data_IF_676089913642
#
_entry.id   IF_676089913642
#
_cell.length_a   1.000
_cell.length_b   1.000
_cell.length_c   1.000
_cell.angle_alpha   90.00
_cell.angle_beta   90.00
_cell.angle_gamma   90.00
#
_symmetry.space_group_name_H-M   'P 1'
#
loop_
_entity.id
_entity.type
_entity.pdbx_description
1 polymer ?
#
# COMPACT_ATOMS: atom_id res chain seq x y z
N UNK A 1 -12.05 -14.16 -8.48
CA UNK A 1 -11.54 -12.98 -8.88
C UNK A 1 -10.62 -12.74 -7.99
N UNK A 2 -9.35 -12.03 -8.20
CA UNK A 2 -8.54 -11.39 -7.33
C UNK A 2 -8.80 -9.73 -7.45
N UNK A 3 -9.35 -9.35 -6.08
CA UNK A 3 -8.56 -7.97 -6.43
C UNK A 3 -7.37 -7.46 -6.45
N UNK A 4 -6.73 -6.31 -7.36
CA UNK A 4 -5.46 -6.48 -7.40
C UNK A 4 -5.10 -4.54 -6.79
N UNK A 5 -4.27 -4.32 -5.83
CA UNK A 5 -3.85 -3.77 -5.42
C UNK A 5 -2.31 -3.08 -5.66
N UNK A 6 -2.25 -1.55 -6.28
CA UNK A 6 -1.24 -0.85 -6.76
C UNK A 6 -0.70 -0.11 -5.56
N UNK A 7 0.32 -0.33 -4.83
CA UNK A 7 0.50 0.90 -3.67
C UNK A 7 1.91 1.48 -4.06
N UNK A 8 1.57 2.46 -3.97
CA UNK A 8 3.20 3.67 -3.90
C UNK A 8 3.31 4.31 -2.50
N UNK A 9 4.44 4.86 -2.24
CA UNK A 9 5.11 5.77 -1.09
C UNK A 9 6.46 6.49 -1.57
N UNK A 10 6.01 8.19 -1.57
CA UNK A 10 7.56 8.34 -1.33
C UNK A 10 7.61 9.80 -1.09
N UNK A 11 9.17 10.19 -0.54
CA UNK A 11 9.23 11.24 -0.12
C UNK A 11 9.85 12.36 -0.94
N UNK A 12 9.99 13.69 -1.45
CA UNK A 12 11.15 14.64 -1.44
C UNK A 12 12.10 14.92 -0.54
N UNK A 13 13.78 14.23 -0.87
CA UNK A 13 14.26 14.16 0.12
C UNK A 13 13.63 13.14 1.21
N UNK A 14 14.36 12.04 1.29
CA UNK A 14 14.37 10.92 2.47
C UNK A 14 15.16 11.30 3.45
N UNK A 15 14.30 11.92 4.66
CA UNK A 15 12.88 12.04 4.87
C UNK A 15 12.32 13.62 4.15
N UNK A 16 11.47 13.67 4.32
CA UNK A 16 10.93 15.03 3.78
C UNK A 16 9.33 14.93 3.59
N UNK A 17 8.88 15.90 2.65
CA UNK A 17 7.58 15.99 2.27
C UNK A 17 7.30 14.61 1.55
N UNK A 18 6.06 13.31 2.00
CA UNK A 18 5.93 12.64 1.95
C UNK A 18 4.20 12.25 1.64
N UNK A 19 4.31 11.31 0.78
CA UNK A 19 2.64 10.95 0.37
C UNK A 19 2.81 9.50 -0.43
N UNK A 20 1.37 9.43 -0.70
CA UNK A 20 1.08 8.20 -0.43
C UNK A 20 -0.11 7.68 -1.58
N UNK A 21 -0.13 6.52 -2.35
CA UNK A 21 -1.40 6.48 -3.31
C UNK A 21 -1.48 4.84 -3.20
N UNK A 22 -2.58 4.55 -3.39
CA UNK A 22 -3.37 3.51 -3.88
C UNK A 22 -4.25 3.04 -4.81
N UNK A 23 -4.43 1.95 -5.65
CA UNK A 23 -5.46 1.80 -6.40
C UNK A 23 -6.00 0.30 -6.63
N UNK A 24 -7.06 0.10 -6.38
CA UNK A 24 -7.87 -0.90 -6.69
C UNK A 24 -8.59 -1.46 -7.82
N UNK A 25 -7.97 -2.48 -8.77
CA UNK A 25 -8.56 -3.36 -9.33
C UNK A 25 -9.24 -4.73 -9.19
N UNK A 26 -10.44 -4.68 -9.97
CA UNK A 26 -11.04 -6.14 -9.95
C UNK A 26 -11.48 -6.30 -11.51
N UNK A 27 -11.03 -7.22 -12.19
CA UNK A 27 -11.41 -7.90 -13.64
C UNK A 27 -10.68 -6.53 -14.88
N UNK A 28 -9.52 -6.30 -14.16
CA UNK A 28 -9.04 -5.32 -15.09
C UNK A 28 -9.47 -3.72 -14.57
N UNK A 29 -10.38 -3.71 -13.93
CA UNK A 29 -11.58 -2.50 -14.35
C UNK A 29 -11.49 -1.34 -12.67
N UNK A 30 -10.92 -0.56 -12.71
CA UNK A 30 -10.30 0.35 -11.58
C UNK A 30 -11.56 0.29 -10.83
N UNK A 31 -11.48 0.13 -9.30
CA UNK A 31 -12.86 0.48 -9.01
C UNK A 31 -12.45 1.67 -7.65
N UNK A 32 -11.39 2.13 -6.82
CA UNK A 32 -10.83 3.24 -5.99
C UNK A 32 -9.59 3.12 -6.34
N UNK A 33 -9.14 4.53 -6.01
CA UNK A 33 -8.14 5.25 -5.92
C UNK A 33 -8.36 6.73 -4.86
N UNK A 34 -6.58 6.04 -4.03
CA UNK A 34 -6.59 7.58 -3.29
C UNK A 34 -5.20 7.66 -3.25
N UNK A 35 -5.06 8.87 -2.84
CA UNK A 35 -3.96 9.49 -2.71
C UNK A 35 -3.54 10.58 -2.02
N UNK A 36 -2.69 10.69 -1.07
CA UNK A 36 -2.74 11.83 0.21
C UNK A 36 -1.48 12.22 0.53
N UNK A 37 -1.08 13.61 0.73
CA UNK A 37 0.17 14.19 1.64
C UNK A 37 0.00 13.28 3.05
N UNK A 38 1.29 13.09 3.61
CA UNK A 38 1.49 12.65 4.78
C UNK A 38 2.49 13.14 5.86
N UNK A 39 2.65 14.42 5.38
CA UNK A 39 3.60 15.03 6.04
C UNK A 39 5.02 15.22 5.92
N UNK A 40 6.04 15.16 6.73
CA UNK A 40 7.12 14.35 6.93
C UNK A 40 7.15 13.17 6.87
N UNK A 41 7.98 12.54 6.56
CA UNK A 41 8.33 11.05 6.66
C UNK A 41 9.32 10.21 5.57
N UNK A 42 10.13 9.29 5.88
CA UNK A 42 10.76 8.38 4.93
C UNK A 42 9.98 7.93 4.05
N UNK A 43 10.50 7.25 3.16
CA UNK A 43 10.11 6.60 1.57
C UNK A 43 9.69 5.63 1.98
N UNK A 44 10.06 4.49 2.90
CA UNK A 44 9.85 3.30 3.89
C UNK A 44 8.48 3.93 4.67
N UNK A 45 8.08 4.61 5.37
CA UNK A 45 6.95 5.10 6.24
C UNK A 45 5.49 5.46 5.12
N UNK A 46 6.09 6.36 4.01
CA UNK A 46 5.14 6.28 2.90
C UNK A 46 4.79 5.03 2.44
N UNK A 47 5.41 4.07 1.28
CA UNK A 47 5.20 2.92 1.24
C UNK A 47 4.42 2.30 2.47
N UNK A 48 4.41 1.98 3.18
CA UNK A 48 3.86 1.02 4.51
C UNK A 48 2.40 1.68 4.37
N UNK A 49 2.34 3.15 4.65
CA UNK A 49 1.17 4.03 4.98
C UNK A 49 0.08 3.82 3.75
N UNK A 50 0.59 3.54 2.33
CA UNK A 50 0.01 3.44 1.38
C UNK A 50 -0.55 1.93 1.67
N UNK A 51 0.05 1.04 2.21
CA UNK A 51 -0.82 -0.38 1.78
C UNK A 51 -1.78 -0.82 3.00
N UNK A 52 -0.98 0.23 4.36
CA UNK A 52 -2.24 0.66 5.69
C UNK A 52 -3.65 1.17 5.02
N UNK A 53 -3.13 1.87 4.50
CA UNK A 53 -4.31 2.75 3.97
C UNK A 53 -5.56 1.81 3.00
N UNK A 54 -4.73 1.35 2.27
CA UNK A 54 -5.92 0.36 1.45
C UNK A 54 -6.01 -0.60 1.84
N UNK A 55 -5.23 -1.71 2.62
CA UNK A 55 -6.25 -2.51 3.76
C UNK A 55 -7.34 -2.02 5.04
N UNK A 56 -7.29 -0.49 5.02
CA UNK A 56 -8.43 -0.31 5.56
C UNK A 56 -9.63 0.29 4.91
N UNK A 57 -9.08 0.57 3.81
CA UNK A 57 -10.30 0.67 2.83
C UNK A 57 -10.71 -0.24 2.69
N UNK A 58 -10.55 -1.43 2.36
CA UNK A 58 -10.95 -2.86 1.85
C UNK A 58 -11.89 -3.57 3.07
N UNK A 59 -11.34 -3.34 4.35
CA UNK A 59 -11.68 -3.92 5.48
C UNK A 59 -13.07 -3.44 5.38
N UNK A 60 -13.51 -2.27 5.43
CA UNK A 60 -14.59 -1.34 5.43
C UNK A 60 -15.45 -1.98 4.33
N UNK A 61 -15.26 -1.58 3.07
CA UNK A 61 -16.25 -2.56 2.02
C UNK A 61 -16.55 -3.66 2.74
N UNK A 62 -15.65 -4.83 3.32
CA UNK A 62 -15.81 -5.95 3.53
C UNK A 62 -17.17 -5.58 4.58
N UNK A 63 -16.68 -5.27 5.73
CA UNK A 63 -17.73 -4.96 6.43
C UNK A 63 -18.92 -4.20 6.53
N UNK A 64 -18.84 -3.31 5.18
CA UNK A 64 -19.85 -2.34 5.19
C UNK A 64 -20.91 -3.43 4.40
N UNK A 65 -20.78 -4.89 4.31
CA UNK A 65 -21.15 -5.82 2.95
C UNK A 65 -21.20 -5.21 1.47
N UNK A 66 -20.59 -3.90 1.39
CA UNK A 66 -20.44 -3.10 -0.07
C UNK A 66 -19.79 -3.91 -1.11
N UNK A 67 -18.88 -5.01 -0.62
CA UNK A 67 -17.92 -5.92 -1.83
C UNK A 67 -18.05 -7.54 -0.96
N UNK A 68 -17.74 -8.30 -1.74
CA UNK A 68 -17.44 -9.38 -1.48
C UNK A 68 -15.53 -9.64 -1.91
N UNK A 69 -14.88 -9.76 -1.15
CA UNK A 69 -13.20 -10.07 -1.66
C UNK A 69 -13.02 -11.53 -0.98
N UNK A 70 -12.62 -12.07 -2.26
CA UNK A 70 -12.20 -13.42 -2.01
C UNK A 70 -10.50 -13.71 -1.47
N UNK A 71 -9.30 -12.68 -2.26
CA UNK A 71 -8.20 -12.61 -2.15
C UNK A 71 -8.08 -11.28 -2.36
N UNK A 72 -6.74 -11.15 -2.92
CA UNK A 72 -6.09 -9.88 -2.69
C UNK A 72 -4.88 -10.17 -2.99
N UNK A 73 -3.86 -9.28 -4.25
CA UNK A 73 -2.79 -9.26 -4.64
C UNK A 73 -2.59 -7.79 -4.71
N UNK A 74 -1.19 -7.62 -3.67
CA UNK A 74 -0.44 -6.26 -3.61
C UNK A 74 0.66 -6.11 -4.90
N UNK A 75 0.55 -5.49 -5.29
CA UNK A 75 2.31 -5.08 -5.92
C UNK A 75 2.52 -3.70 -5.79
N UNK A 76 4.04 -3.45 -5.62
CA UNK A 76 4.83 -2.50 -5.00
C UNK A 76 6.09 -2.86 -5.50
N UNK A 77 6.40 -1.52 -5.60
CA UNK A 77 7.69 -1.61 -6.23
C UNK A 77 8.79 -1.19 -5.17
N UNK A 78 8.53 -1.58 -4.10
CA UNK A 78 9.38 -1.58 -2.71
C UNK A 78 9.55 -2.50 -2.62
N UNK A 79 10.82 -3.52 -2.94
CA UNK A 79 11.64 -4.85 -2.70
C UNK A 79 11.59 -5.00 -1.48
N UNK A 80 12.22 -3.91 -0.31
CA UNK A 80 12.10 -4.17 1.05
C UNK A 80 11.05 -4.65 1.74
N UNK A 81 9.81 -3.30 1.58
CA UNK A 81 8.69 -4.01 2.16
C UNK A 81 7.80 -5.37 1.57
N UNK A 82 7.53 -5.48 0.28
CA UNK A 82 7.62 -6.84 -0.25
C UNK A 82 8.03 -8.16 0.76
N UNK A 83 9.53 -7.93 0.56
CA UNK A 83 10.48 -8.94 1.23
C UNK A 83 9.86 -8.73 3.06
N UNK A 84 9.80 -7.97 3.93
CA UNK A 84 9.62 -7.92 4.91
C UNK A 84 8.20 -8.50 5.36
N UNK A 85 7.06 -8.32 4.21
CA UNK A 85 5.67 -8.39 4.53
C UNK A 85 5.36 -9.95 4.34
N UNK A 86 6.19 -10.64 3.84
CA UNK A 86 6.39 -12.23 3.41
C UNK A 86 7.70 -12.93 4.17
N UNK A 87 7.90 -12.16 5.06
CA UNK A 87 8.88 -12.97 6.27
C UNK A 87 10.42 -13.20 5.63
N UNK A 88 10.61 -13.14 4.56
CA UNK A 88 11.92 -13.15 4.24
C UNK A 88 12.87 -11.99 4.67
N UNK A 89 13.03 -11.09 4.92
CA UNK A 89 13.34 -10.38 6.12
C UNK A 89 13.03 -9.32 7.01
N UNK A 90 13.76 -9.39 8.21
CA UNK A 90 13.19 -8.91 9.51
C UNK A 90 13.26 -7.42 9.13
N UNK A 91 12.03 -6.56 10.18
CA UNK A 91 11.60 -5.53 10.57
C UNK A 91 12.74 -5.16 11.52
N UNK A 92 13.73 -4.49 11.20
CA UNK A 92 15.02 -3.82 12.53
C UNK A 92 14.52 -2.18 12.84
N UNK A 93 13.64 -1.68 11.61
CA UNK A 93 13.66 -0.29 12.06
C UNK A 93 12.75 0.31 12.76
N UNK A 94 12.60 1.02 13.82
CA UNK A 94 11.79 1.57 14.59
C UNK A 94 10.89 1.67 14.76
N UNK A 95 10.67 2.91 13.18
CA UNK A 95 9.40 3.86 12.69
C UNK A 95 8.81 2.42 11.80
N UNK A 96 8.91 1.51 11.51
CA UNK A 96 8.37 1.06 10.58
C UNK A 96 7.75 -0.65 11.97
N UNK A 97 8.42 -0.97 12.35
CA UNK A 97 8.14 -2.03 13.22
C UNK A 97 6.03 -1.62 13.37
N UNK A 98 5.96 -0.61 14.23
CA UNK A 98 4.29 -0.31 14.37
C UNK A 98 3.46 -0.84 13.20
N UNK A 99 4.26 -0.05 11.89
CA UNK A 99 3.52 0.13 10.53
C UNK A 99 3.18 -1.84 10.58
N UNK A 100 4.60 -2.85 10.68
CA UNK A 100 3.99 -3.45 10.09
C UNK A 100 3.32 -4.70 11.03
N UNK A 101 3.26 -4.61 12.01
CA UNK A 101 2.39 -4.75 12.90
C UNK A 101 1.38 -4.57 12.45
N UNK A 102 1.19 -2.99 12.39
CA UNK A 102 -0.39 -2.66 11.93
C UNK A 102 -0.93 -3.88 10.75
N UNK A 103 -0.02 -3.58 9.48
CA UNK A 103 -0.31 -4.71 7.98
C UNK A 103 -0.81 -6.25 9.13
N UNK A 104 0.37 -6.24 9.52
CA UNK A 104 0.19 -7.88 9.82
C UNK A 104 -1.98 -8.01 10.77
N UNK A 105 -2.04 -7.17 11.84
CA UNK A 105 -3.22 -7.14 12.27
C UNK A 105 -4.44 -6.87 11.64
N UNK A 106 -4.36 -6.16 10.04
CA UNK A 106 -5.18 -5.87 9.67
C UNK A 106 -5.61 -7.26 8.28
N UNK A 107 -4.02 -7.63 8.15
CA UNK A 107 -4.15 -9.14 7.48
C UNK A 107 -5.32 -9.97 8.23
N UNK A 108 -4.85 -10.38 9.43
CA UNK A 108 -5.68 -10.95 10.35
C UNK A 108 -7.03 -10.64 9.95
N UNK A 109 -7.66 -9.40 10.54
CA UNK A 109 -9.04 -9.11 10.32
C UNK A 109 -9.81 -9.18 9.09
N UNK A 110 -8.91 -9.09 7.65
CA UNK A 110 -9.15 -9.73 6.73
C UNK A 110 -9.75 -11.22 6.83
N UNK A 111 -9.01 -11.83 7.27
CA UNK A 111 -9.08 -13.42 7.23
C UNK A 111 -8.76 -13.91 5.85
N UNK A 112 -8.96 -13.63 4.40
CA UNK A 112 -8.41 -13.96 3.62
C UNK A 112 -6.86 -13.90 2.87
N UNK A 113 -7.18 -14.62 1.73
CA UNK A 113 -5.83 -15.22 1.14
C UNK A 113 -5.20 -13.53 0.82
N UNK A 114 -3.64 -13.18 0.86
CA UNK A 114 -3.69 -12.11 0.81
C UNK A 114 -1.82 -12.18 0.31
N UNK A 115 -1.55 -11.80 -1.31
CA UNK A 115 -0.44 -12.20 -1.75
C UNK A 115 0.00 -10.81 -2.13
N UNK A 116 1.88 -10.99 -2.19
CA UNK A 116 2.53 -9.50 -2.38
C UNK A 116 3.45 -9.81 -3.63
N UNK A 117 3.27 -9.10 -4.16
CA UNK A 117 4.00 -9.21 -5.83
C UNK A 117 5.01 -7.76 -5.51
N UNK A 118 6.78 -8.13 -6.04
CA UNK A 118 7.50 -6.74 -6.24
C UNK A 118 7.37 -6.67 -7.87
N UNK A 119 7.44 -5.77 -7.71
CA UNK A 119 7.64 -5.13 -9.60
C UNK A 119 8.75 -3.90 -9.38
N UNK A 120 8.97 -3.82 -10.94
CA UNK A 120 9.72 -2.53 -10.84
C UNK A 120 8.87 -1.48 -11.13
N UNK A 121 9.61 -0.24 -10.63
CA UNK A 121 8.99 0.86 -11.30
C UNK A 121 7.91 1.50 -12.23
N UNK A 122 8.71 0.91 -13.56
CA UNK A 122 7.97 1.12 -14.82
C UNK A 122 6.83 0.17 -14.76
N UNK A 123 6.45 -0.51 -14.13
CA UNK A 123 5.21 -1.51 -13.93
C UNK A 123 4.50 -1.14 -12.92
N UNK A 124 4.91 0.28 -12.29
CA UNK A 124 3.63 0.82 -11.26
C UNK A 124 3.05 2.35 -11.54
N UNK A 125 3.72 2.75 -12.54
CA UNK A 125 3.36 3.79 -13.04
C UNK A 125 2.15 5.21 -12.89
N UNK A 126 0.96 4.40 -12.77
CA UNK A 126 0.00 4.94 -12.33
C UNK A 126 0.12 5.24 -10.35
N UNK A 127 0.58 4.25 -9.87
CA UNK A 127 0.74 4.88 -8.09
C UNK A 127 1.58 5.91 -8.08
N UNK A 128 2.68 5.61 -8.93
CA UNK A 128 3.85 6.71 -8.86
C UNK A 128 3.51 8.17 -9.36
N UNK A 129 2.53 7.91 -10.21
CA UNK A 129 1.98 9.15 -11.37
C UNK A 129 1.46 10.67 -9.69
N UNK A 130 0.17 9.37 -9.03
CA UNK A 130 -0.48 9.60 -8.05
C UNK A 130 0.17 10.09 -6.70
N UNK A 131 1.71 9.75 -6.32
CA UNK A 131 2.23 10.11 -5.53
C UNK A 131 3.03 11.53 -6.22
N UNK A 132 3.36 11.30 -7.12
CA UNK A 132 4.03 12.97 -7.60
C UNK A 132 3.22 14.16 -7.31
N UNK A 133 1.87 13.64 -8.41
CA UNK A 133 0.62 14.59 -7.66
C UNK A 133 0.26 15.52 -6.95
N UNK A 134 -0.09 14.16 -5.44
CA UNK A 134 -0.04 14.80 -4.24
C UNK A 134 0.74 15.50 -3.63
N UNK A 135 2.13 15.19 -4.16
CA UNK A 135 3.08 16.20 -3.70
C UNK A 135 3.27 17.33 -4.11
N UNK A 136 2.79 17.72 -5.44
CA UNK A 136 2.93 18.61 -6.09
C UNK A 136 1.63 19.63 -5.80
N UNK A 137 0.68 19.30 -5.08
CA UNK A 137 -0.63 19.98 -4.72
C UNK A 137 -0.40 20.69 -3.63
N UNK A 138 -0.24 22.40 -3.75
CA UNK A 138 -0.18 23.43 -2.74
C UNK A 138 -1.31 23.12 -1.21
#
# INVERSE_FOLDING_TARGET
MNHIIYTDGGSINNPGQAAYAFLIYKNGKLLYKQSERIGIASNNVAEYTALIRALEYINNQVKSQKSKVKNLLIISDSQLMVNQLIGLYKVKNVDIKPLHSKIKFLEMMLGIPIYYKHVLRDKNKEADSLVKEALERA
#
